data_IF_259662461317
#
_entry.id   IF_259662461317
#
_cell.length_a   1.000
_cell.length_b   1.000
_cell.length_c   1.000
_cell.angle_alpha   90.00
_cell.angle_beta   90.00
_cell.angle_gamma   90.00
#
_symmetry.space_group_name_H-M   'P 1'
#
loop_
_entity.id
_entity.type
_entity.pdbx_description
1 polymer ?
#
# COMPACT_ATOMS: atom_id res chain seq x y z
N UNK A 1 2.07 -6.10 -29.71
CA UNK A 1 1.05 -5.70 -28.90
C UNK A 1 0.33 -5.19 -29.05
N UNK A 2 -1.27 -5.69 -29.55
CA UNK A 2 -2.36 -4.96 -29.44
C UNK A 2 -2.59 -3.78 -28.65
N UNK A 3 -2.59 -2.59 -28.88
CA UNK A 3 -3.28 -1.58 -28.10
C UNK A 3 -4.95 -1.53 -27.67
N UNK A 4 -4.71 -3.23 -26.51
CA UNK A 4 -6.23 -2.66 -26.92
C UNK A 4 -7.12 -1.89 -25.39
N UNK A 5 -7.56 -0.45 -26.34
CA UNK A 5 -8.13 0.01 -25.11
C UNK A 5 -8.53 -0.73 -23.59
N UNK A 6 -8.12 -0.89 -22.29
CA UNK A 6 -8.50 -1.11 -21.39
C UNK A 6 -9.12 -0.16 -20.77
N UNK A 7 -10.65 -0.76 -20.74
CA UNK A 7 -11.76 -0.10 -20.12
C UNK A 7 -11.28 0.26 -18.79
N UNK A 8 -11.55 1.52 -18.41
CA UNK A 8 -11.34 2.57 -16.98
C UNK A 8 -12.05 1.32 -15.72
N UNK A 9 -12.82 0.52 -15.96
CA UNK A 9 -13.23 -0.60 -14.72
C UNK A 9 -12.28 -1.58 -14.81
N UNK A 10 -11.67 -2.11 -15.81
CA UNK A 10 -10.97 -2.86 -15.63
C UNK A 10 -9.52 -2.37 -15.41
N UNK A 11 -9.30 -1.40 -15.49
CA UNK A 11 -8.09 -0.89 -15.27
C UNK A 11 -8.03 -0.69 -13.44
N UNK A 12 -8.86 -0.10 -13.06
CA UNK A 12 -9.19 0.30 -11.52
C UNK A 12 -9.01 -0.92 -10.86
N UNK A 13 -9.52 -2.68 -11.28
CA UNK A 13 -9.70 -3.69 -10.80
C UNK A 13 -8.71 -4.28 -10.77
N UNK A 14 -7.77 -4.05 -12.01
CA UNK A 14 -6.14 -4.68 -12.00
C UNK A 14 -5.43 -3.84 -10.80
N UNK A 15 -5.39 -2.97 -10.26
CA UNK A 15 -4.62 -2.20 -9.81
C UNK A 15 -4.87 -1.75 -8.66
N UNK A 16 -6.46 -2.36 -8.09
CA UNK A 16 -6.70 -2.85 -6.60
C UNK A 16 -6.34 -4.14 -6.61
N UNK A 17 -6.64 -5.79 -7.41
CA UNK A 17 -6.33 -6.91 -6.85
C UNK A 17 -4.73 -6.76 -7.10
N UNK A 18 -4.00 -5.95 -7.40
CA UNK A 18 -2.41 -6.07 -7.23
C UNK A 18 -2.35 -5.52 -6.00
N UNK A 19 -3.03 -4.25 -5.89
CA UNK A 19 -2.26 -3.84 -4.65
C UNK A 19 -2.79 -4.75 -3.30
N UNK A 20 -3.84 -5.27 -3.06
CA UNK A 20 -4.20 -6.62 -2.54
C UNK A 20 -3.44 -7.02 -2.13
N UNK A 21 -2.77 -7.76 -2.80
CA UNK A 21 -1.78 -9.01 -3.15
C UNK A 21 -0.75 -8.47 -2.18
N UNK A 22 -0.62 -7.23 -2.76
CA UNK A 22 1.13 -6.35 -2.22
C UNK A 22 1.00 -6.23 -0.98
N UNK A 23 -0.08 -5.78 -0.54
CA UNK A 23 -0.58 -5.69 1.16
C UNK A 23 0.03 -6.89 1.74
N UNK A 24 -0.76 -7.86 1.23
CA UNK A 24 -0.75 -8.89 2.38
C UNK A 24 0.75 -9.58 2.27
N UNK A 25 1.80 -9.25 0.91
CA UNK A 25 3.14 -10.17 1.04
C UNK A 25 3.96 -8.74 2.04
N UNK A 26 3.98 -7.78 1.89
CA UNK A 26 4.63 -6.79 2.22
C UNK A 26 4.32 -6.28 3.93
N UNK A 27 2.92 -6.63 4.38
CA UNK A 27 2.28 -6.29 5.56
C UNK A 27 2.22 -7.39 6.94
N UNK A 28 1.84 -8.71 6.40
CA UNK A 28 1.06 -9.68 6.98
C UNK A 28 2.40 -10.45 7.89
N UNK A 29 3.84 -10.33 7.09
CA UNK A 29 5.04 -11.40 7.66
C UNK A 29 5.73 -10.42 8.71
N UNK A 30 5.09 -9.03 9.04
CA UNK A 30 5.85 -8.13 10.26
C UNK A 30 4.78 -8.54 10.88
N UNK A 31 3.52 -8.00 10.56
CA UNK A 31 2.64 -8.01 11.67
C UNK A 31 1.95 -9.50 12.73
N UNK A 32 2.39 -10.34 11.96
CA UNK A 32 2.41 -11.61 12.26
C UNK A 32 3.83 -12.04 13.23
N UNK A 33 5.02 -11.85 12.84
CA UNK A 33 6.48 -11.97 13.32
C UNK A 33 6.09 -11.08 14.48
N UNK A 34 6.10 -9.86 14.73
CA UNK A 34 5.87 -8.78 15.71
C UNK A 34 5.13 -9.31 17.05
N UNK A 35 4.02 -9.76 16.52
CA UNK A 35 3.11 -10.22 17.79
C UNK A 35 3.82 -11.67 18.22
N UNK A 36 4.50 -12.39 17.49
CA UNK A 36 4.71 -13.92 18.35
C UNK A 36 6.07 -13.35 18.86
N UNK A 37 6.77 -12.51 17.98
CA UNK A 37 8.52 -11.73 18.95
C UNK A 37 8.61 -11.39 19.94
N UNK A 38 7.36 -10.77 20.49
CA UNK A 38 7.18 -10.12 21.31
C UNK A 38 7.02 -10.87 22.68
N UNK A 39 6.70 -12.13 22.66
CA UNK A 39 6.79 -12.92 23.73
C UNK A 39 8.29 -13.41 24.10
N UNK A 40 9.05 -13.56 23.30
CA UNK A 40 10.66 -13.92 23.24
C UNK A 40 11.29 -12.48 24.20
N UNK A 41 10.80 -11.27 24.38
CA UNK A 41 11.52 -10.25 24.86
C UNK A 41 13.08 -10.11 24.25
N UNK A 42 14.36 -9.99 24.97
CA UNK A 42 15.13 -9.19 24.32
C UNK A 42 16.45 -10.51 23.92
N UNK A 43 15.19 -11.57 23.48
CA UNK A 43 16.25 -12.73 22.56
C UNK A 43 17.26 -12.01 21.61
N UNK A 44 18.59 -12.38 21.05
CA UNK A 44 19.11 -11.24 20.22
C UNK A 44 18.71 -12.43 18.74
N UNK A 45 18.50 -13.51 18.68
CA UNK A 45 18.00 -13.63 17.41
C UNK A 45 16.37 -13.15 17.21
N UNK A 46 15.31 -13.27 18.09
CA UNK A 46 14.26 -12.14 18.14
C UNK A 46 14.24 -11.31 17.17
N UNK A 47 14.97 -10.13 17.92
CA UNK A 47 15.40 -8.95 17.54
C UNK A 47 15.90 -8.65 15.82
N UNK A 48 16.34 -9.51 15.62
CA UNK A 48 17.14 -9.25 14.83
C UNK A 48 16.37 -10.28 13.57
N UNK A 49 15.86 -11.00 13.90
CA UNK A 49 14.12 -11.45 12.87
C UNK A 49 13.14 -10.50 12.62
N UNK A 50 12.96 -9.87 13.97
CA UNK A 50 12.29 -8.56 13.85
C UNK A 50 12.57 -7.87 12.83
N UNK A 51 13.90 -7.26 13.16
CA UNK A 51 14.10 -6.41 12.17
C UNK A 51 14.34 -6.69 10.77
N UNK A 52 14.62 -8.16 10.44
CA UNK A 52 14.40 -8.44 8.81
C UNK A 52 13.03 -8.36 8.37
N UNK A 53 12.17 -8.69 9.33
CA UNK A 53 10.74 -8.03 8.95
C UNK A 53 10.17 -7.09 8.51
N UNK A 54 10.40 -5.40 9.35
CA UNK A 54 10.45 -4.55 9.28
C UNK A 54 11.29 -3.85 7.74
N UNK A 55 12.22 -4.54 7.68
CA UNK A 55 13.06 -4.16 6.56
C UNK A 55 12.37 -4.54 5.50
N UNK A 56 11.61 -5.72 5.22
CA UNK A 56 10.99 -6.27 4.29
C UNK A 56 9.67 -5.52 4.30
N UNK A 57 9.35 -4.76 5.35
CA UNK A 57 8.14 -3.97 5.36
C UNK A 57 8.28 -2.66 4.25
N UNK A 58 9.76 -2.58 4.41
CA UNK A 58 10.02 -1.12 3.97
C UNK A 58 9.95 -1.19 2.55
N UNK A 59 10.06 -2.66 2.00
CA UNK A 59 9.83 -2.56 0.46
C UNK A 59 8.36 -2.96 -0.17
N UNK A 60 7.71 -2.55 0.89
CA UNK A 60 5.82 -2.90 0.36
C UNK A 60 5.51 -1.81 -0.76
N UNK A 61 6.13 -1.20 -1.08
CA UNK A 61 5.38 -0.42 -2.07
C UNK A 61 5.74 -0.48 -3.44
N UNK A 62 7.23 -1.20 -2.97
CA UNK A 62 7.92 -2.12 -4.57
C UNK A 62 7.19 -2.91 -4.45
N UNK A 63 6.86 -3.67 -3.92
CA UNK A 63 5.96 -5.20 -4.11
C UNK A 63 4.90 -4.75 -4.76
N UNK A 64 4.12 -3.92 -4.03
CA UNK A 64 2.33 -3.23 -4.79
C UNK A 64 2.91 -2.64 -6.03
N UNK A 65 3.49 -2.18 -6.27
CA UNK A 65 3.64 -1.23 -7.89
C UNK A 65 4.30 -2.71 -9.04
N UNK A 66 5.03 -3.35 -8.26
CA UNK A 66 5.18 -4.77 -9.42
C UNK A 66 4.37 -5.81 -9.31
N UNK A 67 3.80 -6.15 -8.39
CA UNK A 67 1.90 -6.92 -8.65
C UNK A 67 0.97 -6.13 -9.16
N UNK A 68 0.89 -4.67 -9.11
CA UNK A 68 0.32 -3.99 -9.96
C UNK A 68 0.70 -3.75 -11.68
N UNK A 69 1.80 -3.88 -12.05
CA UNK A 69 2.03 -4.43 -13.17
C UNK A 69 2.18 -5.76 -13.50
N UNK A 70 1.91 -6.46 -12.79
CA UNK A 70 1.65 -8.25 -13.19
C UNK A 70 0.43 -8.03 -13.82
N UNK A 71 -0.65 -7.62 -12.96
CA UNK A 71 -1.94 -7.63 -13.11
C UNK A 71 -2.22 -7.06 -14.74
N UNK A 72 -1.40 -6.46 -15.15
CA UNK A 72 -1.49 -5.84 -16.78
C UNK A 72 -0.67 -6.65 -17.73
N UNK A 73 0.06 -7.24 -17.15
CA UNK A 73 1.05 -8.51 -17.92
C UNK A 73 2.04 -7.99 -18.32
N UNK A 74 2.69 -6.75 -18.04
CA UNK A 74 4.23 -6.42 -18.01
C UNK A 74 5.32 -7.35 -17.92
N UNK A 75 6.34 -7.03 -18.66
CA UNK A 75 7.86 -7.92 -18.84
C UNK A 75 8.17 -7.62 -17.00
N UNK A 76 10.03 -8.61 -16.98
CA UNK A 76 10.18 -8.22 -15.75
C UNK A 76 11.17 -7.19 -15.57
N UNK A 77 11.35 -6.46 -16.53
CA UNK A 77 11.57 -4.61 -16.54
C UNK A 77 10.63 -3.70 -16.45
N UNK A 78 9.22 -3.66 -17.04
CA UNK A 78 8.13 -2.56 -17.05
C UNK A 78 7.69 -2.89 -15.66
N UNK A 79 7.68 -4.20 -15.14
CA UNK A 79 7.26 -4.60 -13.26
C UNK A 79 8.17 -3.99 -12.28
N UNK A 80 9.68 -4.08 -12.56
CA UNK A 80 10.23 -3.63 -11.56
C UNK A 80 10.31 -1.84 -11.64
N UNK A 81 10.41 -1.32 -12.98
CA UNK A 81 10.50 0.24 -12.99
C UNK A 81 8.92 0.60 -12.32
N UNK A 82 8.00 0.18 -13.08
CA UNK A 82 6.90 0.62 -12.08
C UNK A 82 7.06 0.59 -10.50
N UNK A 83 7.65 -0.56 -10.23
CA UNK A 83 8.07 -1.25 -8.25
C UNK A 83 8.49 0.10 -7.85
N UNK A 84 9.75 0.32 -8.74
CA UNK A 84 10.59 1.43 -8.54
C UNK A 84 9.78 3.09 -8.06
N UNK A 85 8.91 3.33 -9.01
CA UNK A 85 8.52 4.31 -9.38
C UNK A 85 7.51 4.12 -8.64
N UNK A 86 6.65 3.28 -7.83
CA UNK A 86 5.92 3.15 -6.66
C UNK A 86 6.94 3.50 -5.23
N UNK A 87 7.93 3.00 -5.10
CA UNK A 87 8.82 2.94 -4.35
C UNK A 87 8.69 4.44 -3.81
N UNK A 88 9.68 5.43 -4.86
CA UNK A 88 9.84 6.71 -4.95
C UNK A 88 8.54 7.13 -4.61
N UNK A 89 7.37 7.11 -4.99
CA UNK A 89 6.55 8.23 -4.55
C UNK A 89 5.73 8.12 -3.54
N UNK A 90 5.76 6.68 -2.68
CA UNK A 90 5.61 5.90 -1.73
C UNK A 90 5.30 7.48 -0.54
N UNK A 91 6.70 7.87 -0.25
CA UNK A 91 7.06 8.56 0.69
C UNK A 91 7.45 7.73 1.86
N UNK A 92 8.00 6.03 1.63
CA UNK A 92 8.62 5.32 3.00
C UNK A 92 10.10 5.67 3.04
N UNK A 93 10.48 6.44 2.21
CA UNK A 93 12.33 7.42 2.19
C UNK A 93 11.89 8.38 2.29
N UNK A 94 12.62 9.37 2.72
CA UNK A 94 12.69 10.82 3.21
C UNK A 94 14.34 10.95 3.40
N UNK A 95 14.59 12.26 2.69
CA UNK A 95 15.45 13.05 2.69
C UNK A 95 15.70 13.23 3.74
N UNK A 96 16.75 13.72 4.72
CA UNK A 96 17.19 14.79 5.74
C UNK A 96 18.75 15.09 5.34
N UNK A 97 18.71 16.62 5.15
CA UNK A 97 19.35 17.26 4.78
C UNK A 97 20.61 17.43 5.73
N UNK A 98 20.03 17.26 7.43
CA UNK A 98 20.54 17.89 8.89
C UNK A 98 20.92 16.61 9.24
N UNK A 99 21.01 15.47 8.21
CA UNK A 99 21.59 13.79 9.54
C UNK A 99 23.14 13.83 9.09
N UNK A 100 23.94 14.30 8.03
CA UNK A 100 25.24 14.14 7.60
C UNK A 100 25.29 14.86 6.65
N UNK A 101 26.69 15.61 6.43
CA UNK A 101 27.53 16.34 5.76
C UNK A 101 26.50 16.38 3.92
N UNK A 102 26.72 15.18 3.47
CA UNK A 102 25.97 14.94 2.70
C UNK A 102 23.94 14.69 2.44
N UNK A 103 23.87 14.83 3.35
CA UNK A 103 22.14 14.36 4.14
C UNK A 103 22.28 12.71 3.87
N UNK A 104 21.30 12.00 4.10
CA UNK A 104 20.83 11.18 4.23
C UNK A 104 19.70 10.64 4.02
N UNK A 105 19.44 9.60 3.64
CA UNK A 105 18.04 8.69 2.75
C UNK A 105 17.69 7.94 4.24
N UNK A 106 16.26 8.41 4.89
CA UNK A 106 15.69 7.47 6.08
C UNK A 106 14.89 6.78 5.70
N UNK A 107 14.88 5.37 5.43
CA UNK A 107 13.25 4.40 5.44
C UNK A 107 12.50 4.45 6.54
N UNK A 108 11.29 4.51 6.49
CA UNK A 108 10.48 4.37 7.92
C UNK A 108 9.24 3.95 7.66
N UNK A 109 8.61 3.37 8.02
CA UNK A 109 7.12 2.78 8.04
C UNK A 109 7.01 1.84 6.65
N UNK A 110 5.78 2.03 5.69
CA UNK A 110 5.46 1.00 4.89
C UNK A 110 5.21 2.25 3.69
N UNK A 111 5.04 3.64 3.90
CA UNK A 111 4.72 4.50 2.91
C UNK A 111 3.37 4.94 2.96
N UNK A 112 2.96 5.96 2.49
CA UNK A 112 1.17 5.66 1.85
C UNK A 112 0.77 5.02 1.14
N UNK A 113 0.07 4.02 1.08
CA UNK A 113 -0.32 2.92 0.38
C UNK A 113 -1.38 3.53 -0.62
N UNK A 114 -2.11 4.30 -0.23
CA UNK A 114 -3.05 5.02 -1.41
C UNK A 114 -2.10 5.85 -2.58
N UNK A 115 -1.12 6.83 -1.54
CA UNK A 115 -0.12 7.58 -2.73
C UNK A 115 0.72 6.75 -4.15
N UNK A 116 1.07 5.16 -2.91
CA UNK A 116 1.54 4.67 -3.76
C UNK A 116 0.73 3.97 -4.67
N UNK A 117 -0.61 3.64 -4.78
CA UNK A 117 -1.58 2.81 -5.56
C UNK A 117 -1.76 3.82 -7.08
N UNK A 118 -1.61 5.12 -6.34
CA UNK A 118 -2.11 6.34 -7.67
C UNK A 118 -0.65 6.69 -8.42
N UNK A 119 0.85 6.55 -7.70
CA UNK A 119 1.89 6.35 -8.22
C UNK A 119 2.44 5.25 -9.49
N UNK A 120 1.80 4.09 -8.95
CA UNK A 120 2.26 3.03 -9.93
C UNK A 120 0.96 3.36 -11.08
N UNK A 121 -0.39 3.36 -10.56
CA UNK A 121 -1.40 3.52 -11.72
C UNK A 121 -0.75 4.64 -13.03
N UNK A 122 -0.47 5.58 -12.32
CA UNK A 122 0.76 6.24 -13.57
C UNK A 122 1.66 5.93 -14.09
N UNK A 123 2.37 5.19 -13.21
CA UNK A 123 3.32 4.51 -14.26
C UNK A 123 2.95 3.85 -14.89
N UNK A 124 1.71 2.80 -14.72
CA UNK A 124 1.53 2.07 -15.77
C UNK A 124 0.90 2.56 -16.84
N UNK A 125 0.32 3.87 -16.70
CA UNK A 125 -0.68 4.51 -17.48
C UNK A 125 0.69 5.41 -18.60
N UNK A 126 1.68 5.77 -18.31
CA UNK A 126 2.94 6.01 -18.99
C UNK A 126 3.23 5.08 -19.79
N UNK A 127 3.21 3.63 -19.14
CA UNK A 127 4.11 2.50 -20.35
C UNK A 127 3.28 2.02 -20.76
N UNK A 128 1.50 2.07 -21.08
CA UNK A 128 0.86 1.51 -21.65
C UNK A 128 0.57 2.97 -23.00
N UNK A 129 0.69 3.83 -22.74
CA UNK A 129 0.82 5.41 -23.69
C UNK A 129 2.22 5.41 -24.21
N UNK A 130 3.29 5.22 -23.75
CA UNK A 130 4.83 5.24 -24.60
C UNK A 130 4.57 3.69 -25.54
N UNK A 131 4.17 2.39 -25.20
CA UNK A 131 4.27 1.19 -26.21
C UNK A 131 5.40 1.35 -26.15
N UNK A 132 5.33 0.55 -27.62
CA UNK A 132 6.77 -0.12 -27.85
C UNK A 132 7.94 0.59 -28.58
N UNK A 133 7.58 2.51 -27.98
CA UNK A 133 8.12 3.52 -28.76
C UNK A 133 9.62 3.67 -28.76
N UNK A 134 9.60 3.30 -27.84
CA UNK A 134 11.15 3.27 -27.18
C UNK A 134 12.05 2.17 -28.05
N UNK A 135 11.67 0.67 -28.60
CA UNK A 135 12.42 0.00 -29.55
C UNK A 135 13.72 -0.20 -28.69
N UNK A 136 14.73 -0.74 -29.16
CA UNK A 136 16.07 -0.99 -28.09
C UNK A 136 16.61 0.01 -27.18
N UNK A 137 15.88 0.96 -27.05
CA UNK A 137 16.47 1.75 -25.85
C UNK A 137 15.60 1.65 -24.60
N UNK A 138 14.63 0.84 -24.84
CA UNK A 138 13.58 0.95 -23.91
C UNK A 138 14.35 0.21 -22.35
N UNK A 139 15.49 0.01 -22.41
CA UNK A 139 16.27 -0.95 -21.48
C UNK A 139 17.03 0.35 -20.32
N UNK A 140 16.86 1.76 -21.01
CA UNK A 140 17.35 2.83 -20.59
C UNK A 140 16.49 3.91 -20.43
N UNK A 141 15.81 3.83 -21.32
CA UNK A 141 15.05 5.27 -21.54
C UNK A 141 13.41 4.41 -20.32
N UNK A 142 13.19 3.57 -20.36
CA UNK A 142 12.03 3.47 -19.75
C UNK A 142 11.99 3.47 -17.92
N UNK A 143 13.00 3.36 -17.35
CA UNK A 143 13.47 3.46 -15.82
C UNK A 143 13.51 4.86 -16.06
N UNK A 144 14.05 5.81 -16.57
CA UNK A 144 14.62 7.31 -16.55
C UNK A 144 12.91 8.24 -16.46
N UNK A 145 12.48 7.67 -17.82
CA UNK A 145 11.40 8.28 -18.12
C UNK A 145 9.52 7.82 -17.17
N UNK A 146 9.44 6.48 -17.11
CA UNK A 146 8.57 6.17 -16.33
C UNK A 146 9.10 5.97 -14.93
N UNK A 147 10.30 5.11 -14.55
CA UNK A 147 10.58 5.07 -13.02
C UNK A 147 10.80 6.74 -12.20
N UNK A 148 11.52 7.35 -12.86
CA UNK A 148 11.96 8.83 -12.17
C UNK A 148 10.33 9.45 -12.33
N UNK A 149 10.33 9.74 -13.47
CA UNK A 149 8.62 10.30 -14.10
C UNK A 149 8.02 10.42 -13.00
N UNK A 150 7.43 8.95 -13.44
CA UNK A 150 5.97 8.60 -12.14
C UNK A 150 6.74 8.75 -11.07
N UNK A 151 7.37 8.07 -10.65
CA UNK A 151 8.05 8.64 -9.11
C UNK A 151 7.78 9.82 -8.31
N UNK A 152 8.68 11.03 -9.36
CA UNK A 152 8.86 12.34 -9.11
C UNK A 152 7.19 12.68 -8.87
N UNK A 153 6.22 12.77 -9.84
CA UNK A 153 4.77 12.85 -9.91
C UNK A 153 4.22 12.25 -8.28
N UNK A 154 4.63 11.30 -8.09
CA UNK A 154 3.90 10.41 -6.65
C UNK A 154 4.40 11.11 -5.67
N UNK A 155 5.79 11.76 -5.85
CA UNK A 155 6.96 12.38 -4.62
C UNK A 155 6.49 13.62 -4.55
N UNK A 156 5.27 14.54 -5.53
CA UNK A 156 5.06 15.77 -5.44
C UNK A 156 3.21 15.72 -4.93
N UNK A 157 3.11 14.42 -5.55
CA UNK A 157 1.48 14.23 -4.86
C UNK A 157 0.91 13.36 -3.02
N UNK A 158 2.43 12.96 -2.63
CA UNK A 158 2.53 12.27 -1.73
C UNK A 158 2.21 13.15 -0.41
N UNK A 159 2.47 14.23 -0.31
CA UNK A 159 1.91 15.55 1.27
C UNK A 159 0.49 15.79 1.04
N UNK A 160 -0.52 15.45 -0.04
CA UNK A 160 -1.43 15.91 -0.43
C UNK A 160 -2.05 14.66 -0.37
N UNK A 161 -2.19 13.97 -0.90
CA UNK A 161 -2.80 12.50 -0.49
C UNK A 161 -2.50 11.77 0.90
N UNK A 162 -1.32 12.20 1.29
CA UNK A 162 -1.38 11.77 2.95
C UNK A 162 -2.44 12.65 4.05
N UNK A 163 -2.25 14.24 3.59
CA UNK A 163 -3.32 15.01 4.23
C UNK A 163 -4.79 14.42 4.36
N UNK A 164 -4.78 13.37 2.86
CA UNK A 164 -6.49 12.62 3.27
C UNK A 164 -6.24 11.80 3.81
N UNK A 165 -5.54 11.20 3.57
CA UNK A 165 -5.49 9.70 3.99
C UNK A 165 -5.62 10.07 5.42
N UNK A 166 -4.30 10.90 6.44
CA UNK A 166 -4.54 11.39 7.68
C UNK A 166 -5.81 12.08 8.31
N UNK A 167 -6.12 12.94 6.91
CA UNK A 167 -7.69 13.44 7.34
C UNK A 167 -9.46 12.26 7.95
N UNK A 168 -9.29 11.77 6.82
CA UNK A 168 -9.93 10.60 7.26
C UNK A 168 -9.81 9.78 8.12
N UNK A 169 -8.29 9.19 8.60
CA UNK A 169 -8.16 8.55 9.86
C UNK A 169 -8.26 9.49 11.20
N UNK A 170 -8.05 10.82 10.86
CA UNK A 170 -8.31 12.00 12.29
C UNK A 170 -9.62 11.97 12.78
N UNK A 171 -11.06 11.73 11.76
CA UNK A 171 -12.45 11.43 12.04
C UNK A 171 -12.20 10.37 12.72
N UNK A 172 -12.03 9.00 12.56
CA UNK A 172 -12.13 7.70 12.73
C UNK A 172 -11.75 7.76 14.04
N UNK A 173 -10.50 8.53 14.51
CA UNK A 173 -9.61 8.81 15.17
C UNK A 173 -10.79 9.14 16.34
N UNK A 174 -11.29 10.25 16.73
CA UNK A 174 -11.82 11.00 17.33
C UNK A 174 -12.86 10.25 18.14
N UNK A 175 -13.62 9.30 17.78
CA UNK A 175 -14.54 8.19 17.89
C UNK A 175 -13.56 7.62 19.14
N UNK A 176 -12.40 7.70 19.18
CA UNK A 176 -11.40 7.20 20.49
C UNK A 176 -11.55 7.53 21.47
N UNK A 177 -11.65 8.70 21.39
CA UNK A 177 -12.71 9.76 22.64
C UNK A 177 -13.58 9.72 23.51
N UNK A 178 -14.21 8.96 22.80
CA UNK A 178 -15.93 8.16 23.43
C UNK A 178 -15.54 7.35 24.09
N UNK A 179 -16.76 7.00 25.07
CA UNK A 179 -17.12 5.77 26.51
C UNK A 179 -16.58 4.51 25.08
N UNK A 180 -16.16 3.60 26.19
CA UNK A 180 -15.08 2.39 25.24
C UNK A 180 -16.71 1.54 24.21
N UNK A 181 -17.92 1.79 24.48
CA UNK A 181 -19.15 0.78 24.52
C UNK A 181 -19.17 1.56 22.49
N UNK A 182 -19.48 2.82 22.84
CA UNK A 182 -19.84 4.20 21.91
C UNK A 182 -18.12 3.78 20.80
N UNK A 183 -17.67 4.04 21.23
CA UNK A 183 -16.14 4.09 20.67
C UNK A 183 -15.99 2.81 19.52
N UNK A 184 -16.18 1.58 20.18
CA UNK A 184 -16.28 0.36 19.72
C UNK A 184 -17.47 0.21 18.54
N UNK A 185 -18.38 0.80 18.91
CA UNK A 185 -19.35 0.42 17.65
C UNK A 185 -19.33 1.46 16.43
N UNK A 186 -18.90 2.76 16.74
CA UNK A 186 -18.45 3.81 15.80
C UNK A 186 -16.98 3.05 14.92
N UNK A 187 -16.20 2.75 15.38
CA UNK A 187 -14.84 2.15 14.58
C UNK A 187 -15.31 0.79 14.21
N UNK A 188 -15.59 0.04 14.53
CA UNK A 188 -15.95 -1.09 13.77
C UNK A 188 -17.26 -0.97 12.23
N UNK A 189 -18.22 0.26 12.71
CA UNK A 189 -18.90 0.32 11.66
C UNK A 189 -18.09 1.36 10.53
N UNK A 190 -16.69 2.44 10.94
CA UNK A 190 -16.08 2.93 9.79
C UNK A 190 -15.03 1.90 9.01
N UNK A 191 -14.86 0.93 10.01
CA UNK A 191 -14.18 0.07 9.17
C UNK A 191 -14.62 -1.34 7.84
N UNK A 192 -16.01 -1.14 9.18
CA UNK A 192 -16.35 -2.25 7.81
C UNK A 192 -17.08 -1.55 6.93
N UNK A 193 -17.29 -0.45 6.33
CA UNK A 193 -17.52 0.59 4.78
C UNK A 193 -15.84 0.99 4.64
N UNK A 194 -15.32 1.43 5.45
CA UNK A 194 -13.90 1.10 4.15
C UNK A 194 -12.84 -0.30 3.75
N UNK A 195 -13.44 -1.34 4.15
CA UNK A 195 -13.40 -2.73 3.73
C UNK A 195 -14.24 -2.84 2.41
N UNK A 196 -15.11 -2.24 2.26
CA UNK A 196 -16.25 -2.49 1.04
C UNK A 196 -15.31 -1.58 0.03
N UNK A 197 -15.08 -0.23 0.49
CA UNK A 197 -14.80 1.31 -0.34
C UNK A 197 -13.41 0.83 -1.27
N UNK A 198 -13.34 1.31 -2.38
CA UNK A 198 -12.03 0.92 -3.15
C UNK A 198 -10.73 1.81 -2.29
N UNK A 199 -11.29 2.21 -1.24
CA UNK A 199 -9.85 2.60 0.00
C UNK A 199 -9.18 1.17 0.32
N UNK A 200 -8.04 1.41 1.14
CA UNK A 200 -7.09 0.66 0.98
C UNK A 200 -7.67 0.58 3.25
N UNK A 201 -8.50 -0.26 3.42
CA UNK A 201 -8.36 -0.22 5.18
C UNK A 201 -7.48 0.16 5.91
N UNK A 202 -6.17 -0.63 5.40
CA UNK A 202 -4.89 -1.01 5.79
C UNK A 202 -4.15 0.40 5.97
N UNK A 203 -4.29 1.41 5.02
CA UNK A 203 -3.46 2.41 4.93
C UNK A 203 -4.15 3.93 5.85
N UNK A 204 -5.74 3.14 5.93
CA UNK A 204 -5.85 4.13 6.86
C UNK A 204 -5.54 3.75 8.88
N UNK A 205 -5.91 2.77 9.24
CA UNK A 205 -5.57 2.05 10.18
C UNK A 205 -4.27 2.32 10.40
N UNK A 206 -3.04 2.05 9.23
CA UNK A 206 -1.71 2.29 9.50
C UNK A 206 -1.56 4.30 10.14
N UNK A 207 -2.17 4.53 9.44
CA UNK A 207 -2.09 6.39 9.29
C UNK A 207 -2.64 7.33 10.50
N UNK A 208 -3.75 6.25 11.40
CA UNK A 208 -3.93 6.29 12.71
C UNK A 208 -3.53 5.39 13.92
N UNK A 209 -2.55 4.60 13.42
CA UNK A 209 -1.46 4.37 14.69
C UNK A 209 -2.57 3.31 15.52
N UNK A 210 -4.09 2.55 14.84
CA UNK A 210 -5.10 2.17 15.79
C UNK A 210 -4.44 0.96 17.03
N UNK A 211 -4.31 1.35 18.38
CA UNK A 211 -4.10 0.49 19.06
C UNK A 211 -5.12 -0.14 20.12
N UNK A 212 -4.78 -0.92 20.92
CA UNK A 212 -5.73 -1.45 21.84
C UNK A 212 -6.77 -2.04 22.04
N UNK A 213 -7.99 -1.43 22.78
CA UNK A 213 -9.55 -1.82 22.67
C UNK A 213 -9.94 -1.07 20.98
N UNK A 214 -9.17 -0.36 20.50
CA UNK A 214 -9.72 0.48 18.96
C UNK A 214 -9.18 -0.40 17.77
N UNK A 215 -8.06 -0.80 18.20
CA UNK A 215 -7.47 -1.72 17.30
C UNK A 215 -8.58 -3.57 16.99
N UNK A 216 -8.91 -3.57 18.52
CA UNK A 216 -9.77 -4.83 18.41
C UNK A 216 -11.20 -4.26 17.53
N UNK A 217 -11.71 -3.48 18.06
CA UNK A 217 -12.83 -3.09 17.45
C UNK A 217 -12.91 -2.76 16.00
N UNK A 218 -11.97 -2.42 15.33
CA UNK A 218 -11.94 -2.75 13.91
C UNK A 218 -11.28 -3.60 13.45
N UNK A 219 -10.73 -4.37 13.81
CA UNK A 219 -10.72 -5.95 13.14
C UNK A 219 -11.74 -6.91 13.14
N UNK A 220 -12.83 -6.70 14.43
CA UNK A 220 -14.29 -7.71 14.67
C UNK A 220 -15.32 -6.24 13.47
N UNK A 221 -15.13 -5.30 12.85
CA UNK A 221 -15.99 -4.66 11.90
C UNK A 221 -15.43 -5.06 10.74
N UNK A 222 -14.31 -5.04 10.40
CA UNK A 222 -13.39 -5.93 8.98
C UNK A 222 -13.97 -7.13 8.83
N UNK A 223 -14.11 -8.15 10.36
CA UNK A 223 -14.06 -9.35 10.14
C UNK A 223 -15.93 -9.79 9.92
N UNK A 224 -16.36 -9.30 10.67
CA UNK A 224 -17.44 -9.40 10.39
C UNK A 224 -18.46 -8.77 8.64
N UNK A 225 -18.36 -7.91 8.25
CA UNK A 225 -18.12 -7.71 7.19
C UNK A 225 -17.75 -8.96 6.42
N UNK A 226 -16.02 -8.93 6.32
CA UNK A 226 -15.95 -9.97 5.18
C UNK A 226 -16.66 -11.24 5.39
N UNK A 227 -17.19 -12.08 6.75
CA UNK A 227 -17.71 -13.04 6.83
C UNK A 227 -19.48 -12.79 5.90
N UNK A 228 -19.51 -11.94 6.01
CA UNK A 228 -21.36 -11.79 4.93
C UNK A 228 -21.14 -11.51 3.85
N UNK A 229 -19.68 -10.75 3.11
CA UNK A 229 -19.25 -10.61 1.64
C UNK A 229 -19.05 -12.18 1.23
N UNK A 230 -18.16 -13.28 2.43
CA UNK A 230 -17.94 -14.47 1.85
C UNK A 230 -19.40 -15.42 1.40
N UNK A 231 -20.13 -15.06 2.67
CA UNK A 231 -21.22 -15.69 2.80
C UNK A 231 -22.15 -15.52 1.19
N UNK A 232 -22.25 -14.52 0.99
CA UNK A 232 -23.16 -13.38 -0.29
C UNK A 232 -22.18 -14.16 -1.52
N UNK A 233 -20.91 -14.11 -1.38
CA UNK A 233 -19.91 -14.67 -2.61
C UNK A 233 -20.41 -15.74 -2.84
N UNK A 234 -20.75 -16.91 -2.24
CA UNK A 234 -21.32 -18.37 -2.21
C UNK A 234 -22.67 -18.40 -2.81
N UNK A 235 -23.46 -16.80 -3.35
CA UNK A 235 -24.44 -17.46 -4.09
C UNK A 235 -24.64 -16.82 -5.40
N UNK A 236 -23.48 -15.85 -5.65
CA UNK A 236 -22.94 -15.33 -7.03
C UNK A 236 -22.04 -15.79 -7.65
N UNK A 237 -21.16 -16.42 -7.38
CA UNK A 237 -20.20 -16.76 -7.67
C UNK A 237 -20.11 -18.40 -7.47
N UNK A 238 -20.93 -19.12 -8.08
CA UNK A 238 -21.24 -20.04 -7.96
C UNK A 238 -19.98 -20.77 -8.91
N UNK A 239 -19.43 -22.08 -9.09
CA UNK A 239 -18.84 -22.53 -9.86
C UNK A 239 -19.56 -22.85 -11.13
#
# INVERSE_FOLDING_TARGET
METTKIAPKVFIDRVLGGTAIGIIVGLIPNAVLAAILKMFGTNPFAVHLGQAAIIFQLGTPLIIGTLIAQKFGFDGMKMTVVGGAAFVGSGVIKYFPALNKTGAYVGAGTGDIINTMLTASIAVGLILLIGDKFGSVAIVLTPIVVGTGAGLIGFYMYPYVTAITSAIGNVINTFTELQPVLMCILIACSFAVLIISPISTVAIAMAIQVNGLAAGAAAMGVAATTLVLVVNSWKVNKP
#
